data_IF_264946886478
#
_entry.id   IF_264946886478
#
_cell.length_a   1.000
_cell.length_b   1.000
_cell.length_c   1.000
_cell.angle_alpha   90.00
_cell.angle_beta   90.00
_cell.angle_gamma   90.00
#
_symmetry.space_group_name_H-M   'P 1'
#
loop_
_entity.id
_entity.type
_entity.pdbx_description
1 polymer ?
#
# COMPACT_ATOMS: atom_id res chain seq x y z
N UNK A 1 32.71 0.79 -1.29
CA UNK A 1 31.42 1.03 -2.61
C UNK A 1 30.67 1.69 -2.49
N UNK A 2 30.63 3.34 -3.51
CA UNK A 2 29.66 3.90 -3.44
C UNK A 2 28.24 3.42 -4.12
N UNK A 3 27.56 3.79 -2.99
CA UNK A 3 26.14 3.18 -3.49
C UNK A 3 25.44 4.30 -3.59
N UNK A 4 25.46 4.89 -5.27
CA UNK A 4 24.86 5.63 -5.95
C UNK A 4 23.37 6.02 -5.70
N UNK A 5 23.53 7.09 -4.58
CA UNK A 5 22.13 7.07 -3.88
C UNK A 5 21.45 8.48 -5.08
N UNK A 6 20.10 7.78 -5.87
CA UNK A 6 19.30 8.33 -6.82
C UNK A 6 18.76 9.60 -5.60
N UNK A 7 19.48 10.72 -6.91
CA UNK A 7 19.09 11.77 -6.17
C UNK A 7 17.55 12.23 -6.94
N UNK A 8 16.95 11.91 -7.56
CA UNK A 8 15.31 11.85 -8.48
C UNK A 8 14.91 10.41 -8.20
N UNK A 9 13.84 10.93 -7.82
CA UNK A 9 12.45 9.68 -8.18
C UNK A 9 11.64 10.08 -8.96
N UNK A 10 10.86 9.73 -9.37
CA UNK A 10 9.21 9.57 -10.01
C UNK A 10 8.55 8.65 -10.00
N UNK A 11 7.11 8.65 -10.38
CA UNK A 11 6.21 7.80 -10.50
C UNK A 11 4.61 8.70 -10.71
N UNK A 12 3.96 7.48 -11.20
CA UNK A 12 2.68 8.45 -11.68
C UNK A 12 1.38 7.80 -10.73
N UNK A 13 0.59 8.35 -10.42
CA UNK A 13 -0.68 8.04 -10.14
C UNK A 13 -2.17 8.58 -10.62
N UNK A 14 -3.24 7.67 -10.37
CA UNK A 14 -4.27 8.48 -11.23
C UNK A 14 -5.60 8.92 -9.62
N UNK A 15 -5.86 10.33 -9.68
CA UNK A 15 -6.23 10.82 -8.44
C UNK A 15 -7.58 9.84 -8.33
N UNK A 16 -8.07 9.80 -6.76
CA UNK A 16 -9.38 9.52 -6.37
C UNK A 16 -9.88 10.74 -5.40
N UNK A 17 -8.79 12.05 -5.66
CA UNK A 17 -9.51 12.72 -4.65
C UNK A 17 -9.01 12.92 -3.16
N UNK A 18 -8.84 11.31 -2.45
CA UNK A 18 -8.44 11.50 -1.59
C UNK A 18 -6.95 11.64 -0.96
N UNK A 19 -6.49 11.84 0.27
CA UNK A 19 -5.05 12.16 0.37
C UNK A 19 -4.32 10.71 0.71
N UNK A 20 -3.00 10.77 -0.15
CA UNK A 20 -2.35 9.42 -0.35
C UNK A 20 -0.81 10.03 0.34
N UNK A 21 -0.41 8.43 0.89
CA UNK A 21 1.12 8.67 0.47
C UNK A 21 1.80 7.88 0.05
N UNK A 22 3.14 8.88 -0.77
CA UNK A 22 4.01 8.47 -1.16
C UNK A 22 5.28 7.49 -0.10
N UNK A 23 5.32 6.53 -0.41
CA UNK A 23 6.64 6.15 0.75
C UNK A 23 7.93 6.38 -0.40
N UNK A 24 9.01 6.86 0.15
CA UNK A 24 10.19 7.34 -0.46
C UNK A 24 11.12 6.98 0.59
N UNK A 25 12.26 6.63 0.43
CA UNK A 25 13.60 6.45 1.35
C UNK A 25 13.55 8.03 1.87
N UNK A 26 14.48 8.00 3.42
CA UNK A 26 15.19 9.08 3.90
C UNK A 26 16.11 9.98 2.90
N UNK A 27 15.69 11.64 3.25
CA UNK A 27 16.27 12.66 2.68
C UNK A 27 15.60 13.53 1.36
N UNK A 28 14.85 12.89 1.23
CA UNK A 28 13.68 13.81 0.29
C UNK A 28 13.01 14.96 0.51
N UNK A 29 13.47 16.33 0.41
CA UNK A 29 13.28 17.42 0.52
C UNK A 29 12.31 18.40 0.04
N UNK A 30 12.53 17.72 -1.18
CA UNK A 30 11.39 18.23 -2.66
C UNK A 30 10.83 17.52 -2.98
N UNK A 31 9.52 18.07 -3.30
CA UNK A 31 8.12 17.16 -4.41
C UNK A 31 7.68 18.56 -5.61
N UNK A 32 7.47 17.67 -6.12
CA UNK A 32 6.51 17.91 -7.60
C UNK A 32 5.19 17.08 -7.87
N UNK A 33 4.28 17.89 -8.04
CA UNK A 33 3.55 17.23 -8.64
C UNK A 33 2.71 18.06 -9.88
N UNK A 34 2.79 17.42 -10.94
CA UNK A 34 2.28 17.56 -12.11
C UNK A 34 0.69 16.85 -12.37
N UNK A 35 -0.07 17.76 -13.16
CA UNK A 35 -1.19 17.03 -13.72
C UNK A 35 -0.94 17.03 -15.10
N UNK A 36 -0.62 15.56 -15.62
CA UNK A 36 -0.56 15.19 -16.99
C UNK A 36 -1.96 15.13 -17.80
N UNK A 37 -2.91 14.80 -17.12
CA UNK A 37 -4.55 14.41 -18.22
C UNK A 37 -4.43 16.04 -18.74
N UNK A 38 -4.26 17.11 -17.94
CA UNK A 38 -5.03 18.59 -18.34
C UNK A 38 -3.90 19.04 -18.97
N UNK A 39 -2.52 19.05 -19.43
CA UNK A 39 -1.70 19.39 -20.55
C UNK A 39 -1.94 19.45 -21.83
N UNK A 40 -2.37 20.71 -22.01
CA UNK A 40 -2.44 21.17 -23.61
C UNK A 40 -4.28 21.04 -23.70
N UNK A 41 -4.83 20.40 -22.77
CA UNK A 41 -6.08 20.82 -22.73
C UNK A 41 -6.67 22.33 -22.61
N UNK A 42 -7.64 22.96 -23.37
CA UNK A 42 -8.11 24.41 -23.29
C UNK A 42 -9.22 24.66 -22.28
N UNK A 43 -9.63 23.05 -21.77
CA UNK A 43 -10.80 23.19 -21.07
C UNK A 43 -11.64 23.75 -19.91
N UNK A 44 -12.68 24.16 -19.74
CA UNK A 44 -13.56 24.80 -19.33
C UNK A 44 -13.43 25.05 -17.23
N UNK A 45 -12.30 24.13 -16.71
CA UNK A 45 -12.56 24.51 -15.06
C UNK A 45 -10.55 25.34 -14.82
N UNK A 46 -10.75 25.75 -13.18
CA UNK A 46 -9.81 26.12 -12.77
C UNK A 46 -9.09 25.00 -12.20
N UNK A 47 -7.80 24.36 -12.34
CA UNK A 47 -7.10 23.11 -12.21
C UNK A 47 -5.81 23.36 -11.92
N UNK A 48 -5.39 22.59 -10.58
CA UNK A 48 -4.59 22.19 -10.65
C UNK A 48 -3.31 21.75 -11.50
N UNK A 49 -2.50 22.61 -12.02
CA UNK A 49 -1.88 21.83 -12.93
C UNK A 49 -0.26 21.34 -12.62
N UNK A 50 0.12 22.04 -11.71
CA UNK A 50 1.70 21.91 -11.24
C UNK A 50 1.47 22.35 -9.44
N UNK A 51 1.85 21.44 -8.52
CA UNK A 51 2.40 21.82 -7.22
C UNK A 51 3.28 21.03 -6.63
N UNK A 52 4.28 22.66 -6.07
CA UNK A 52 5.32 22.09 -5.18
C UNK A 52 5.70 22.07 -3.77
N UNK A 53 6.62 21.45 -2.94
CA UNK A 53 6.52 21.41 -1.72
C UNK A 53 7.92 21.15 -1.72
N UNK A 54 8.19 21.42 -0.19
CA UNK A 54 9.91 21.63 0.28
C UNK A 54 9.75 21.51 2.14
N UNK A 55 10.15 20.57 2.00
CA UNK A 55 10.05 19.73 3.67
C UNK A 55 10.64 20.96 4.94
N UNK A 56 11.12 22.73 4.27
CA UNK A 56 10.83 23.41 4.91
C UNK A 56 9.64 23.87 5.69
N UNK A 57 8.54 23.90 4.62
CA UNK A 57 7.32 24.34 4.73
C UNK A 57 6.79 23.74 5.83
N UNK A 58 5.46 24.79 6.48
CA UNK A 58 4.91 23.59 7.02
C UNK A 58 3.93 22.44 6.83
N UNK A 59 4.14 21.70 7.55
CA UNK A 59 2.88 20.54 6.83
C UNK A 59 1.66 20.77 6.30
N UNK A 60 1.45 20.76 5.09
CA UNK A 60 0.08 20.92 4.05
C UNK A 60 0.07 22.21 3.75
N UNK A 61 1.54 22.57 3.62
CA UNK A 61 2.07 23.69 2.39
C UNK A 61 1.84 22.94 1.35
N UNK A 62 1.61 23.76 0.62
CA UNK A 62 1.93 23.91 -1.21
C UNK A 62 2.02 25.15 -2.08
N UNK A 63 2.85 25.29 -2.91
CA UNK A 63 3.16 26.15 -4.18
C UNK A 63 2.13 25.86 -5.28
N UNK A 64 1.26 26.29 -5.70
CA UNK A 64 0.10 26.03 -6.97
C UNK A 64 0.79 26.73 -8.40
N UNK A 65 0.83 26.73 -9.17
CA UNK A 65 0.27 26.91 -10.72
C UNK A 65 -0.57 26.43 -11.38
N UNK A 66 -2.06 27.18 -10.98
CA UNK A 66 -3.40 26.95 -11.64
C UNK A 66 -3.49 27.49 -13.46
N UNK A 67 -4.29 26.57 -13.62
CA UNK A 67 -4.94 27.02 -15.13
C UNK A 67 -5.99 27.42 -14.63
N UNK A 68 -7.05 28.20 -15.31
CA UNK A 68 -7.75 28.97 -15.17
C UNK A 68 -8.43 28.70 -16.76
N UNK A 69 -10.05 28.81 -16.76
CA UNK A 69 -10.69 28.36 -17.89
C UNK A 69 -10.69 29.72 -18.68
N UNK A 70 -10.18 29.79 -20.06
CA UNK A 70 -10.60 30.40 -21.18
C UNK A 70 -11.06 31.55 -21.28
N UNK A 71 -11.28 32.22 -20.21
CA UNK A 71 -11.73 33.44 -20.15
C UNK A 71 -9.96 34.35 -20.00
N UNK A 72 -9.28 34.73 -20.96
CA UNK A 72 -8.18 35.91 -20.27
C UNK A 72 -7.36 35.66 -19.14
N UNK A 73 -7.64 35.04 -18.45
CA UNK A 73 -6.85 34.64 -17.32
C UNK A 73 -5.31 33.84 -17.29
N UNK A 74 -4.19 34.64 -16.91
CA UNK A 74 -2.98 33.83 -16.83
C UNK A 74 -3.07 33.15 -15.48
N UNK A 75 -2.24 32.09 -15.93
CA UNK A 75 -1.65 31.09 -14.83
C UNK A 75 -1.27 31.80 -13.56
N UNK A 76 -2.80 31.16 -12.52
CA UNK A 76 -1.81 32.18 -11.20
C UNK A 76 -1.47 31.21 -10.61
N UNK A 77 -0.70 31.49 -9.86
CA UNK A 77 0.36 31.23 -9.27
C UNK A 77 -0.17 31.84 -7.58
N UNK A 78 -0.28 30.65 -6.58
CA UNK A 78 -0.85 30.80 -5.48
C UNK A 78 -0.43 29.66 -4.31
N UNK A 79 -0.71 30.37 -2.91
CA UNK A 79 0.22 29.05 -2.20
C UNK A 79 -0.87 28.71 -1.14
N UNK A 80 -1.14 27.70 -0.87
CA UNK A 80 -2.08 26.91 -0.10
C UNK A 80 -1.14 26.39 1.60
N UNK A 81 -1.67 26.59 2.41
CA UNK A 81 -1.12 26.16 4.01
C UNK A 81 -1.43 24.94 4.73
N UNK A 82 -3.08 24.10 4.12
CA UNK A 82 -3.71 23.29 4.14
C UNK A 82 -3.58 22.27 3.64
N UNK A 83 -3.49 21.05 3.38
CA UNK A 83 -4.43 20.02 2.52
C UNK A 83 -3.26 19.91 1.13
N UNK A 84 -2.07 20.21 1.37
CA UNK A 84 -0.93 20.66 0.64
C UNK A 84 -0.16 18.87 0.23
N UNK A 85 1.32 19.33 1.19
CA UNK A 85 2.29 18.40 0.81
C UNK A 85 3.02 18.24 2.49
N UNK A 86 2.88 16.89 3.13
CA UNK A 86 3.51 17.29 4.28
C UNK A 86 4.66 16.09 4.18
N UNK A 87 5.77 16.90 4.59
CA UNK A 87 7.14 15.34 4.80
C UNK A 87 7.10 14.83 5.52
N UNK A 88 7.27 13.51 5.44
CA UNK A 88 7.55 12.82 7.10
C UNK A 88 8.75 12.39 7.33
N UNK A 89 8.61 13.01 8.77
CA UNK A 89 10.34 12.85 9.32
C UNK A 89 10.33 11.49 9.85
N UNK A 90 11.44 11.33 10.46
CA UNK A 90 11.59 9.75 10.94
C UNK A 90 12.09 9.55 12.35
N UNK A 91 11.09 10.71 13.01
CA UNK A 91 10.49 10.28 14.24
C UNK A 91 9.26 10.13 14.80
N UNK A 92 9.18 9.64 15.98
CA UNK A 92 7.49 9.45 16.60
C UNK A 92 7.40 7.53 17.09
N UNK A 93 6.20 7.77 17.79
CA UNK A 93 6.14 6.71 17.86
C UNK A 93 4.29 6.23 17.99
N UNK A 94 3.95 5.03 17.40
CA UNK A 94 2.58 4.52 17.47
C UNK A 94 1.97 3.48 17.95
N UNK A 95 1.14 3.27 18.52
CA UNK A 95 0.86 1.80 19.62
C UNK A 95 -0.47 1.68 18.98
N UNK A 96 -0.45 0.33 18.17
CA UNK A 96 -1.55 -0.11 17.75
C UNK A 96 -2.68 -0.53 19.11
N UNK A 97 -3.87 -1.17 18.50
CA UNK A 97 -4.82 -1.67 19.80
C UNK A 97 -4.21 -2.69 20.70
N UNK A 98 -4.72 -3.18 21.62
CA UNK A 98 -4.79 -4.31 22.48
C UNK A 98 -4.31 -5.37 22.02
N UNK A 99 -3.48 -6.30 22.75
CA UNK A 99 -2.91 -7.47 22.00
C UNK A 99 -4.71 -8.35 22.61
N UNK A 100 -5.36 -9.35 21.35
CA UNK A 100 -6.28 -9.94 22.17
C UNK A 100 -5.51 -11.31 21.65
N UNK A 101 -5.78 -12.06 22.24
CA UNK A 101 -5.92 -13.91 22.11
C UNK A 101 -6.72 -14.48 21.07
N UNK A 102 -5.77 -15.29 20.37
CA UNK A 102 -6.68 -16.05 19.31
C UNK A 102 -7.19 -17.52 19.75
N UNK A 103 -8.25 -18.10 19.71
CA UNK A 103 -7.98 -19.80 20.25
C UNK A 103 -8.14 -20.86 19.09
N UNK A 104 -8.69 -19.57 17.51
CA UNK A 104 -8.03 -20.83 16.22
C UNK A 104 -8.50 -19.74 15.42
N UNK A 105 -7.67 -20.30 14.21
CA UNK A 105 -8.02 -19.69 13.03
C UNK A 105 -8.28 -20.53 11.82
N UNK A 106 -9.28 -20.57 11.40
CA UNK A 106 -9.73 -22.00 10.42
C UNK A 106 -9.33 -21.68 8.91
N UNK A 107 -9.28 -23.14 8.53
CA UNK A 107 -8.23 -23.25 6.88
C UNK A 107 -9.41 -23.02 6.17
N UNK A 108 -10.22 -22.16 5.79
CA UNK A 108 -11.47 -21.53 5.01
C UNK A 108 -11.26 -20.36 4.52
N UNK A 109 -12.30 -19.89 3.44
CA UNK A 109 -11.93 -19.30 2.64
C UNK A 109 -13.38 -18.07 3.12
N UNK A 110 -13.86 -17.33 3.28
CA UNK A 110 -12.34 -16.23 4.21
C UNK A 110 -12.30 -17.35 5.63
N UNK A 111 -10.58 -16.68 5.77
CA UNK A 111 -10.40 -17.31 6.77
C UNK A 111 -10.90 -16.30 8.15
N UNK A 112 -11.61 -17.28 9.76
CA UNK A 112 -12.09 -16.73 10.17
C UNK A 112 -11.16 -17.13 11.66
N UNK A 113 -11.07 -16.25 12.45
CA UNK A 113 -10.25 -15.67 13.52
C UNK A 113 -10.71 -15.96 14.88
N UNK A 114 -11.21 -16.67 15.95
CA UNK A 114 -11.83 -17.06 17.28
C UNK A 114 -11.24 -16.43 18.04
N UNK A 115 -11.61 -14.88 18.32
CA UNK A 115 -11.01 -13.95 19.54
C UNK A 115 -12.21 -13.60 19.93
N UNK A 116 -11.62 -12.62 21.23
CA UNK A 116 -12.76 -11.59 21.75
C UNK A 116 -12.24 -9.99 21.65
N UNK A 117 -11.62 -10.12 20.26
CA UNK A 117 -11.70 -9.03 19.62
C UNK A 117 -13.27 -7.69 19.38
N UNK A 118 -12.29 -6.59 19.59
CA UNK A 118 -13.49 -5.47 19.36
C UNK A 118 -13.32 -5.02 17.77
N UNK A 119 -12.54 -5.30 16.71
CA UNK A 119 -12.59 -4.74 15.80
C UNK A 119 -13.69 -5.07 14.89
N UNK A 120 -13.76 -3.80 14.13
CA UNK A 120 -14.92 -4.23 13.03
C UNK A 120 -15.01 -4.13 11.75
N UNK A 121 -15.59 -3.99 10.78
CA UNK A 121 -15.61 -4.41 9.60
C UNK A 121 -15.20 -2.96 8.87
N UNK A 122 -14.06 -3.37 8.11
CA UNK A 122 -13.31 -2.45 7.62
C UNK A 122 -11.63 -1.85 8.48
N UNK A 123 -11.94 -2.55 9.36
CA UNK A 123 -10.72 -2.17 10.35
C UNK A 123 -9.45 -3.41 9.64
N UNK A 124 -7.93 -3.07 10.24
CA UNK A 124 -7.18 -4.16 9.78
C UNK A 124 -6.70 -4.04 11.07
N UNK A 125 -6.67 -5.59 10.76
CA UNK A 125 -6.21 -6.75 11.98
C UNK A 125 -4.52 -7.44 11.62
N UNK A 126 -3.52 -7.19 12.74
CA UNK A 126 -2.38 -8.14 12.42
C UNK A 126 -2.48 -9.17 13.23
N UNK A 127 -2.41 -10.29 12.69
CA UNK A 127 -2.17 -11.89 13.00
C UNK A 127 -0.89 -12.18 13.28
N UNK A 128 -0.69 -12.59 14.75
CA UNK A 128 0.84 -12.90 14.90
C UNK A 128 1.15 -13.99 16.52
N UNK A 129 2.50 -14.24 16.34
CA UNK A 129 2.46 -15.30 17.16
C UNK A 129 1.70 -16.45 17.06
N UNK A 130 1.51 -16.98 16.10
CA UNK A 130 0.44 -18.28 15.79
C UNK A 130 0.41 -19.58 15.78
N UNK A 131 0.29 -20.48 16.59
CA UNK A 131 0.87 -21.85 17.15
C UNK A 131 0.06 -22.48 15.15
N UNK A 132 0.94 -22.60 14.48
CA UNK A 132 0.32 -23.40 13.00
C UNK A 132 -0.11 -22.13 11.97
N UNK A 133 -0.18 -22.58 10.89
CA UNK A 133 -0.27 -21.35 9.81
C UNK A 133 0.94 -20.35 9.93
N UNK A 134 2.19 -20.40 9.94
CA UNK A 134 3.08 -19.60 10.15
C UNK A 134 3.18 -18.88 8.95
N UNK A 135 2.63 -19.15 7.77
CA UNK A 135 2.70 -18.71 6.73
C UNK A 135 1.72 -17.21 6.81
N UNK A 136 1.17 -16.49 7.89
CA UNK A 136 0.39 -15.69 7.85
C UNK A 136 0.52 -14.75 9.39
N UNK A 137 1.65 -15.10 9.87
CA UNK A 137 2.15 -14.57 11.49
C UNK A 137 2.90 -13.33 10.82
N UNK A 138 2.66 -12.40 11.27
CA UNK A 138 2.96 -11.19 10.72
C UNK A 138 2.26 -10.07 9.84
N UNK A 139 1.08 -10.71 9.29
CA UNK A 139 0.41 -10.39 8.37
C UNK A 139 -0.58 -9.06 8.24
N UNK A 140 -1.08 -8.55 7.81
CA UNK A 140 -2.32 -7.28 8.30
C UNK A 140 -3.33 -7.81 7.27
N UNK A 141 -4.36 -8.07 7.87
CA UNK A 141 -5.72 -8.43 7.15
C UNK A 141 -6.84 -7.49 7.33
N UNK A 142 -7.66 -6.89 6.12
CA UNK A 142 -8.87 -6.64 6.66
C UNK A 142 -9.99 -7.03 6.78
N UNK A 143 -10.90 -6.81 7.99
CA UNK A 143 -11.81 -7.45 8.39
C UNK A 143 -12.76 -7.24 7.56
N UNK A 144 -13.91 -8.19 6.97
CA UNK A 144 -15.04 -8.56 6.63
C UNK A 144 -16.17 -8.66 6.75
N UNK A 145 -16.24 -9.56 7.87
CA UNK A 145 -17.11 -9.61 8.93
C UNK A 145 -16.69 -10.00 10.36
N UNK A 146 -17.60 -9.64 11.18
CA UNK A 146 -17.68 -9.99 12.85
C UNK A 146 -18.85 -10.58 12.71
N UNK A 147 -18.53 -11.26 14.12
CA UNK A 147 -19.87 -11.88 15.23
C UNK A 147 -19.19 -12.22 16.31
N UNK A 148 -19.96 -12.13 17.18
CA UNK A 148 -19.69 -12.52 19.11
C UNK A 148 -18.56 -13.57 18.97
N UNK A 149 -17.56 -12.99 18.81
CA UNK A 149 -16.50 -13.73 19.41
C UNK A 149 -15.48 -14.60 17.90
N UNK A 150 -15.99 -13.78 17.12
CA UNK A 150 -15.20 -14.43 15.98
C UNK A 150 -14.72 -13.42 14.56
N UNK A 151 -13.64 -13.15 14.09
CA UNK A 151 -13.45 -12.34 13.13
C UNK A 151 -13.50 -12.74 12.00
N UNK A 152 -14.14 -12.09 10.66
CA UNK A 152 -13.70 -13.04 9.22
C UNK A 152 -12.44 -12.05 8.73
N UNK A 153 -11.82 -12.40 7.69
CA UNK A 153 -10.31 -11.57 7.46
C UNK A 153 -10.85 -11.54 5.38
N UNK A 154 -10.54 -10.57 5.11
CA UNK A 154 -10.04 -11.11 3.55
C UNK A 154 -9.49 -12.12 3.16
N UNK A 155 -8.60 -12.93 3.90
CA UNK A 155 -7.92 -13.67 3.61
C UNK A 155 -8.06 -15.38 3.35
N UNK A 156 -8.18 -16.06 1.90
CA UNK A 156 -8.19 -17.25 1.50
C UNK A 156 -6.93 -17.91 1.87
N UNK A 157 -7.25 -18.54 3.18
CA UNK A 157 -6.59 -19.69 4.12
C UNK A 157 -6.81 -20.93 3.44
N UNK A 158 -7.60 -22.06 2.42
CA UNK A 158 -7.63 -23.05 1.40
C UNK A 158 -6.56 -23.67 1.07
N UNK A 159 -6.21 -22.22 0.69
CA UNK A 159 -4.86 -22.30 -0.39
C UNK A 159 -3.65 -23.64 0.02
N UNK A 160 -3.33 -23.92 -1.31
CA UNK A 160 -2.29 -24.90 -0.64
C UNK A 160 -0.74 -24.34 0.25
N UNK A 161 -0.36 -25.37 1.07
CA UNK A 161 0.57 -24.99 2.24
C UNK A 161 -0.40 -24.15 3.49
N UNK A 162 -1.65 -23.90 3.42
CA UNK A 162 -2.40 -24.29 4.58
C UNK A 162 -2.81 -25.37 5.01
N UNK A 163 -2.27 -26.49 5.37
CA UNK A 163 -2.29 -27.26 5.94
C UNK A 163 -2.88 -28.01 6.74
N UNK A 164 -3.33 -26.81 8.02
CA UNK A 164 -3.41 -26.86 9.32
C UNK A 164 -3.60 -25.72 10.05
N UNK A 165 -5.43 -25.80 10.63
CA UNK A 165 -5.65 -24.44 11.29
C UNK A 165 -4.65 -23.71 12.31
N UNK A 166 -4.52 -22.78 12.60
CA UNK A 166 -3.56 -22.41 13.88
C UNK A 166 -4.41 -22.50 15.33
N UNK A 167 -4.27 -22.54 16.37
CA UNK A 167 -4.76 -23.22 17.19
C UNK A 167 -4.37 -22.33 18.77
N UNK A 168 -3.96 -20.96 18.23
CA UNK A 168 -3.08 -19.70 19.04
C UNK A 168 -2.77 -18.70 18.40
N UNK A 169 -2.40 -17.44 19.26
CA UNK A 169 -2.00 -16.77 18.08
C UNK A 169 -2.68 -15.45 19.25
N UNK A 170 -2.33 -14.24 18.70
CA UNK A 170 -2.75 -12.75 18.74
C UNK A 170 -3.23 -12.21 17.77
N UNK A 171 -4.05 -11.00 17.89
CA UNK A 171 -4.81 -10.68 17.02
C UNK A 171 -4.73 -8.81 17.86
N UNK A 172 -4.27 -7.90 16.81
CA UNK A 172 -4.51 -6.57 16.78
C UNK A 172 -5.38 -6.09 15.69
N UNK A 173 -5.81 -4.58 16.43
CA UNK A 173 -6.26 -3.82 15.57
C UNK A 173 -5.12 -2.90 14.93
N UNK A 174 -4.43 -2.37 13.68
CA UNK A 174 -3.72 -1.57 13.46
C UNK A 174 -4.38 -0.13 12.88
N UNK A 175 -3.86 0.66 13.24
CA UNK A 175 -4.39 1.92 13.21
C UNK A 175 -3.49 2.69 11.70
N UNK A 176 -4.14 2.51 10.63
CA UNK A 176 -3.45 2.89 9.53
C UNK A 176 -3.16 4.11 9.87
N UNK A 177 -2.05 4.30 9.75
CA UNK A 177 -1.28 5.97 9.78
C UNK A 177 0.31 5.79 8.99
N UNK A 178 -0.09 6.50 7.53
CA UNK A 178 1.05 6.56 6.62
C UNK A 178 2.39 6.18 6.96
N UNK A 179 2.58 7.01 7.73
CA UNK A 179 3.86 7.64 8.98
C UNK A 179 4.79 5.93 9.49
N UNK A 180 3.73 5.17 10.53
CA UNK A 180 4.29 4.27 11.24
C UNK A 180 3.21 3.21 10.99
N UNK A 181 1.87 2.99 10.55
CA UNK A 181 1.69 1.45 9.84
C UNK A 181 1.07 1.68 8.58
N UNK A 182 2.03 1.73 7.47
CA UNK A 182 1.64 1.63 5.97
C UNK A 182 1.24 0.58 5.84
N UNK A 183 -0.29 0.63 4.45
CA UNK A 183 -0.47 -0.36 4.01
C UNK A 183 0.07 -1.30 3.32
N UNK A 184 0.35 -2.93 3.58
CA UNK A 184 0.84 -3.86 3.20
C UNK A 184 0.09 -4.47 2.35
N UNK A 185 0.97 -4.34 1.19
CA UNK A 185 0.09 -4.59 -0.08
C UNK A 185 0.45 -6.15 -0.58
N UNK A 186 0.58 -7.05 0.29
CA UNK A 186 0.83 -8.46 0.48
C UNK A 186 0.16 -9.35 -0.45
N UNK A 187 0.70 -10.01 -1.30
CA UNK A 187 0.11 -10.93 -2.74
C UNK A 187 -0.40 -11.92 -1.60
N UNK A 188 -1.93 -12.33 -1.87
CA UNK A 188 -2.18 -13.38 -1.31
C UNK A 188 -2.53 -14.92 -2.33
N UNK A 189 -2.96 -14.12 -3.57
CA UNK A 189 -3.14 -15.14 -4.68
C UNK A 189 -3.29 -14.57 -5.72
N UNK A 190 -2.60 -15.09 -6.80
CA UNK A 190 -2.74 -14.68 -8.35
C UNK A 190 -3.57 -15.96 -9.72
N UNK A 191 -4.05 -15.11 -9.82
CA UNK A 191 -4.79 -16.29 -10.57
C UNK A 191 -4.02 -15.90 -11.97
N UNK A 192 -3.61 -16.97 -12.49
CA UNK A 192 -2.91 -17.04 -13.80
C UNK A 192 -3.94 -16.70 -15.37
N UNK A 193 -3.29 -15.96 -15.93
CA UNK A 193 -3.77 -15.26 -16.98
C UNK A 193 -3.44 -14.36 -18.03
N UNK A 194 -4.33 -13.75 -18.91
CA UNK A 194 -3.76 -12.76 -19.39
C UNK A 194 -5.24 -11.74 -19.77
N UNK A 195 -5.90 -10.57 -18.76
CA UNK A 195 -4.55 -10.25 -17.20
C UNK A 195 -4.16 -11.02 -16.25
N UNK A 196 -3.39 -10.98 -15.89
CA UNK A 196 -3.04 -11.49 -14.32
C UNK A 196 -4.00 -10.92 -13.57
N UNK A 197 -4.76 -11.39 -12.78
CA UNK A 197 -5.46 -11.23 -11.43
C UNK A 197 -4.91 -11.52 -10.12
N UNK A 198 -4.57 -10.56 -9.43
CA UNK A 198 -3.36 -10.93 -8.25
C UNK A 198 -4.52 -10.35 -6.99
N UNK A 199 -4.92 -11.06 -5.70
CA UNK A 199 -5.62 -10.49 -4.54
C UNK A 199 -4.18 -10.12 -3.92
N UNK A 200 -4.86 -9.60 -3.37
CA UNK A 200 -3.98 -8.70 -2.02
C UNK A 200 -4.77 -8.88 -0.44
N UNK A 201 -3.64 -8.77 0.13
CA UNK A 201 -4.35 -8.69 1.69
C UNK A 201 -5.26 -8.33 2.39
N UNK A 202 -5.19 -6.69 1.89
CA UNK A 202 -5.86 -5.54 2.63
C UNK A 202 -6.21 -4.58 1.79
N UNK A 203 -7.71 -4.25 1.94
CA UNK A 203 -8.36 -3.36 0.89
C UNK A 203 -6.82 -2.26 0.42
N UNK A 204 -6.71 -2.01 -0.93
CA UNK A 204 -5.45 -1.85 -1.84
C UNK A 204 -5.27 -0.57 -1.69
N UNK A 205 -6.43 0.39 -2.06
CA UNK A 205 -6.27 2.03 -2.18
C UNK A 205 -5.58 2.15 -3.77
N UNK A 206 -5.43 1.12 -4.72
CA UNK A 206 -5.07 1.22 -5.90
C UNK A 206 -6.53 1.76 -6.64
N UNK A 207 -5.83 2.55 -7.59
CA UNK A 207 -6.47 3.07 -8.77
C UNK A 207 -6.27 2.56 -10.62
N UNK A 208 -7.25 1.82 -11.35
CA UNK A 208 -6.92 1.83 -12.48
C UNK A 208 -5.90 2.53 -13.35
N UNK A 209 -5.42 2.16 -14.26
CA UNK A 209 -4.31 3.27 -14.83
C UNK A 209 -2.96 3.46 -14.03
N UNK A 210 -2.79 2.84 -12.62
CA UNK A 210 -2.09 2.85 -11.59
C UNK A 210 -0.62 2.11 -12.47
N UNK A 211 0.46 2.54 -12.43
CA UNK A 211 1.71 1.46 -12.92
C UNK A 211 2.49 0.92 -11.07
N UNK A 212 2.22 0.00 -11.40
CA UNK A 212 3.01 -1.08 -10.10
C UNK A 212 4.04 -1.72 -10.48
N UNK A 213 4.85 -2.15 -9.57
CA UNK A 213 5.62 -3.08 -9.86
C UNK A 213 5.11 -4.43 -8.68
N UNK A 214 5.65 -5.81 -9.20
CA UNK A 214 5.35 -6.67 -8.61
C UNK A 214 6.77 -7.18 -8.34
N UNK A 215 6.59 -7.62 -6.37
CA UNK A 215 8.03 -8.46 -6.18
C UNK A 215 7.19 -9.56 -5.77
N UNK A 216 8.20 -10.37 -5.99
CA UNK A 216 7.73 -12.35 -5.98
C UNK A 216 8.90 -12.95 -5.62
N UNK A 217 9.34 -13.47 -4.34
CA UNK A 217 10.18 -14.43 -4.08
C UNK A 217 10.20 -15.50 -4.19
N UNK A 218 11.59 -15.87 -4.92
CA UNK A 218 11.45 -17.64 -5.13
C UNK A 218 10.59 -18.68 -4.54
N UNK A 219 10.58 -18.43 -3.06
CA UNK A 219 9.41 -19.62 -1.62
C UNK A 219 8.24 -19.55 -2.33
N UNK A 220 7.59 -18.64 -3.35
CA UNK A 220 6.39 -18.84 -2.98
C UNK A 220 6.05 -18.94 -5.05
N UNK A 221 7.16 -19.39 -5.50
CA UNK A 221 6.74 -19.85 -7.02
C UNK A 221 6.49 -18.61 -7.96
N UNK A 222 6.17 -19.00 -9.27
CA UNK A 222 5.65 -17.37 -10.09
C UNK A 222 7.03 -16.86 -9.93
N UNK A 223 8.34 -16.67 -10.09
CA UNK A 223 9.46 -16.28 -10.08
C UNK A 223 9.50 -15.41 -11.38
N UNK A 224 8.88 -15.54 -12.78
CA UNK A 224 9.14 -14.98 -13.77
C UNK A 224 8.13 -13.33 -13.20
N UNK A 225 6.92 -13.49 -12.42
CA UNK A 225 6.58 -12.38 -12.51
C UNK A 225 7.35 -11.19 -11.52
N UNK A 226 8.61 -11.67 -10.71
CA UNK A 226 9.46 -11.12 -10.40
C UNK A 226 9.95 -9.36 -10.79
N UNK A 227 9.81 -8.35 -10.49
CA UNK A 227 10.47 -7.66 -11.03
C UNK A 227 9.80 -7.07 -12.07
N UNK A 228 8.74 -7.23 -12.57
CA UNK A 228 8.01 -6.97 -13.87
C UNK A 228 7.02 -5.55 -13.59
N UNK A 229 6.74 -5.00 -14.38
CA UNK A 229 5.59 -3.73 -14.56
C UNK A 229 4.62 -3.65 -14.82
N UNK A 230 3.38 -3.34 -14.25
CA UNK A 230 2.25 -4.00 -15.21
C UNK A 230 1.03 -2.38 -14.80
N UNK A 231 0.66 -2.03 -15.52
CA UNK A 231 -0.39 -1.11 -15.55
C UNK A 231 -1.87 -1.60 -15.05
N UNK A 232 -2.17 -1.27 -14.00
CA UNK A 232 -3.95 -1.59 -13.49
C UNK A 232 -4.61 -1.57 -14.34
N UNK A 233 -5.33 -2.58 -14.83
CA UNK A 233 -6.50 -2.26 -16.00
C UNK A 233 -8.00 -2.34 -14.86
N UNK A 234 -8.28 -3.45 -13.98
CA UNK A 234 -9.29 -3.35 -13.46
C UNK A 234 -9.12 -3.16 -11.89
N UNK A 235 -10.31 -3.22 -11.54
CA UNK A 235 -10.13 -3.38 -9.97
C UNK A 235 -11.61 -4.46 -9.31
N UNK A 236 -11.17 -5.34 -8.38
CA UNK A 236 -12.14 -6.32 -7.85
C UNK A 236 -12.17 -6.24 -6.33
N UNK A 237 -13.12 -7.47 -6.26
CA UNK A 237 -13.74 -7.84 -4.83
C UNK A 237 -13.17 -9.11 -4.87
N UNK A 238 -12.44 -10.04 -4.10
CA UNK A 238 -12.09 -11.22 -4.13
C UNK A 238 -12.77 -12.42 -2.94
N UNK A 239 -12.59 -11.71 -1.98
CA UNK A 239 -13.04 -12.36 -0.57
C UNK A 239 -13.99 -11.15 0.29
N UNK A 240 -15.44 -11.01 1.29
CA UNK A 240 -15.67 -10.27 1.67
C UNK A 240 -16.32 -9.19 1.48
N UNK A 241 -16.08 -8.90 -0.06
CA UNK A 241 -16.56 -7.76 -0.47
C UNK A 241 -15.60 -6.37 -0.62
N UNK A 242 -14.28 -6.91 0.39
CA UNK A 242 -13.13 -5.41 0.49
C UNK A 242 -12.84 -5.78 -0.72
N UNK A 243 -12.07 -4.46 -1.38
CA UNK A 243 -11.40 -4.17 -2.80
C UNK A 243 -10.23 -4.38 -2.63
N UNK A 244 -9.76 -5.53 -3.06
CA UNK A 244 -8.78 -6.71 -2.52
C UNK A 244 -7.59 -6.92 -3.62
N UNK A 245 -9.15 -6.99 -4.95
CA UNK A 245 -8.06 -7.43 -6.28
C UNK A 245 -7.71 -6.57 -7.43
N UNK A 246 -6.52 -6.92 -8.31
CA UNK A 246 -6.07 -5.91 -9.17
C UNK A 246 -5.86 -6.95 -10.20
N UNK A 247 -6.52 -6.30 -11.42
CA UNK A 247 -5.99 -7.06 -13.14
C UNK A 247 -4.53 -6.24 -13.25
N UNK A 248 -3.47 -6.50 -13.95
CA UNK A 248 -2.07 -6.24 -14.39
C UNK A 248 -2.22 -6.47 -15.75
N UNK A 249 -2.10 -5.70 -16.95
CA UNK A 249 -1.66 -5.94 -18.20
C UNK A 249 -0.25 -7.31 -18.49
N UNK A 250 -0.46 -7.65 -17.97
CA UNK A 250 0.79 -8.55 -17.22
C UNK A 250 0.66 -10.10 -18.51
N UNK A 251 0.89 -10.82 -18.85
CA UNK A 251 0.16 -12.14 -19.56
C UNK A 251 1.32 -13.12 -18.62
N UNK A 252 0.38 -13.82 -18.06
CA UNK A 252 1.22 -14.97 -17.01
C UNK A 252 0.74 -16.01 -17.23
N UNK A 253 0.20 -16.33 -18.58
CA UNK A 253 -0.36 -18.11 -18.53
C UNK A 253 0.74 -18.94 -18.78
N UNK A 254 2.17 -18.32 -18.92
CA UNK A 254 3.11 -19.43 -19.40
C UNK A 254 3.80 -19.46 -17.81
N UNK A 255 3.51 -18.77 -16.95
CA UNK A 255 4.35 -18.66 -15.69
C UNK A 255 3.81 -19.63 -14.98
N UNK A 256 4.41 -20.25 -14.04
CA UNK A 256 4.54 -21.32 -12.92
C UNK A 256 3.78 -20.49 -12.00
N UNK A 257 2.72 -21.64 -10.92
CA UNK A 257 1.87 -21.46 -9.99
C UNK A 257 2.42 -20.62 -9.01
N UNK A 258 1.50 -19.35 -8.59
CA UNK A 258 1.74 -19.08 -7.15
C UNK A 258 1.66 -20.02 -6.00
N UNK A 259 2.04 -19.96 -4.78
CA UNK A 259 1.91 -21.14 -3.74
C UNK A 259 2.88 -20.30 -2.75
N UNK A 260 1.90 -20.48 -1.29
CA UNK A 260 2.86 -19.93 -0.03
C UNK A 260 3.33 -21.57 0.32
N UNK A 261 4.34 -20.33 0.86
CA UNK A 261 5.17 -21.58 1.31
C UNK A 261 4.77 -22.66 2.39
N UNK A 262 5.71 -23.62 2.48
CA UNK A 262 5.22 -24.14 3.99
C UNK A 262 5.44 -23.51 5.06
N UNK A 263 4.59 -23.73 6.15
CA UNK A 263 4.88 -23.54 7.57
C UNK A 263 6.27 -23.44 8.25
N UNK A 264 6.97 -24.77 7.96
CA UNK A 264 8.11 -24.71 7.94
C UNK A 264 9.26 -23.94 7.60
N UNK A 265 8.90 -23.55 6.34
CA UNK A 265 9.74 -22.68 5.53
C UNK A 265 9.70 -20.75 5.87
N UNK A 266 8.48 -20.58 6.29
CA UNK A 266 7.81 -19.65 6.32
C UNK A 266 8.49 -19.38 8.10
N UNK A 267 8.27 -20.00 8.36
CA UNK A 267 8.96 -19.67 10.06
C UNK A 267 10.84 -19.39 10.09
N UNK A 268 11.44 -19.49 8.79
CA UNK A 268 13.06 -18.57 9.09
C UNK A 268 13.07 -17.30 8.17
N UNK A 269 11.50 -16.61 8.38
CA UNK A 269 11.53 -15.54 8.09
C UNK A 269 11.88 -15.09 6.75
N UNK A 270 10.90 -15.34 6.19
CA UNK A 270 11.11 -14.97 4.21
C UNK A 270 10.93 -14.16 4.26
N UNK A 271 11.63 -13.11 2.73
CA UNK A 271 10.87 -11.97 2.41
C UNK A 271 9.17 -12.56 1.53
N UNK A 272 8.40 -11.20 1.60
CA UNK A 272 7.15 -11.22 1.53
C UNK A 272 6.67 -10.85 -0.01
N UNK A 273 5.78 -11.69 -0.67
CA UNK A 273 5.38 -10.77 -2.00
C UNK A 273 4.50 -9.78 -1.98
N UNK A 274 4.42 -8.64 -2.77
CA UNK A 274 4.11 -7.22 -2.65
C UNK A 274 3.91 -6.75 -4.04
N UNK A 275 3.12 -5.91 -4.15
CA UNK A 275 2.64 -5.05 -4.95
C UNK A 275 3.09 -3.34 -4.17
N UNK A 276 4.26 -2.97 -5.46
CA UNK A 276 4.42 -1.72 -4.83
C UNK A 276 4.26 -0.88 -5.84
N UNK A 277 3.65 0.73 -5.90
CA UNK A 277 3.42 1.64 -6.73
C UNK A 277 5.00 1.86 -7.32
N UNK A 278 4.90 2.12 -8.36
CA UNK A 278 6.22 2.47 -9.02
C UNK A 278 6.95 3.71 -8.46
N UNK A 279 7.78 3.88 -8.13
CA UNK A 279 8.66 4.93 -7.59
C UNK A 279 8.56 5.06 -5.83
N UNK A 280 7.73 4.45 -5.53
CA UNK A 280 7.67 3.76 -3.80
C UNK A 280 8.81 3.01 -3.85
N UNK A 281 8.81 3.20 -2.25
CA UNK A 281 9.69 1.93 -1.76
C UNK A 281 9.16 0.87 -1.48
N UNK A 282 9.24 -0.39 -0.94
CA UNK A 282 8.54 -1.83 -0.97
C UNK A 282 9.05 -1.42 0.52
N UNK A 283 7.63 -2.40 0.97
CA UNK A 283 6.66 -1.95 2.40
C UNK A 283 7.85 -3.14 3.11
N UNK A 284 8.90 -2.22 4.20
CA UNK A 284 9.44 -3.04 4.87
C UNK A 284 8.84 -4.26 6.00
N UNK A 285 9.24 -5.59 5.52
CA UNK A 285 8.40 -6.85 6.47
C UNK A 285 8.58 -6.86 7.91
N UNK A 286 7.75 -6.15 8.62
CA UNK A 286 7.97 -6.59 10.18
C UNK A 286 7.64 -8.08 10.14
N UNK A 287 8.40 -8.46 11.10
CA UNK A 287 9.08 -9.84 11.72
C UNK A 287 7.80 -10.65 10.93
N UNK A 288 8.21 -11.76 10.55
CA UNK A 288 6.73 -12.82 10.41
C UNK A 288 6.16 -13.36 11.39
N UNK A 289 6.43 -13.57 12.55
CA UNK A 289 6.60 -14.46 13.48
C UNK A 289 6.15 -13.22 14.62
N UNK A 290 6.49 -11.87 15.16
CA UNK A 290 6.47 -11.15 16.11
C UNK A 290 5.42 -10.42 15.35
N UNK A 291 5.14 -9.44 16.60
CA UNK A 291 4.42 -8.43 16.50
C UNK A 291 4.93 -7.40 17.05
N UNK A 292 5.39 -6.30 16.01
CA UNK A 292 5.86 -5.10 16.68
C UNK A 292 4.62 -3.63 17.22
N UNK A 293 4.89 -3.94 18.52
CA UNK A 293 3.38 -3.09 19.50
C UNK A 293 3.75 -2.18 19.45
N UNK A 294 4.91 -0.99 19.19
CA UNK A 294 4.84 0.10 19.37
C UNK A 294 6.31 -0.07 18.21
N UNK A 295 5.88 1.05 17.39
CA UNK A 295 6.59 1.18 15.82
C UNK A 295 7.56 2.96 16.62
N UNK A 296 8.77 2.91 16.66
CA UNK A 296 9.78 3.84 17.13
C UNK A 296 10.39 4.05 15.80
N UNK A 297 10.19 3.84 14.32
CA UNK A 297 10.64 4.12 13.11
C UNK A 297 9.42 4.04 12.03
N UNK A 298 9.56 5.41 11.76
CA UNK A 298 8.14 5.78 10.85
C UNK A 298 8.78 5.85 9.51
N UNK A 299 7.78 5.05 8.50
CA UNK A 299 7.63 5.14 7.51
C UNK A 299 8.14 6.79 6.50
N UNK A 300 8.86 6.89 5.98
CA UNK A 300 9.42 8.43 5.74
C UNK A 300 9.04 8.22 3.98
N UNK A 301 8.65 9.51 3.62
CA UNK A 301 7.99 9.68 2.07
C UNK A 301 6.71 10.96 2.53
N UNK A 302 6.14 11.16 1.89
CA UNK A 302 5.16 12.39 1.79
C UNK A 302 3.88 12.04 1.50
N UNK A 303 2.86 12.73 2.24
CA UNK A 303 1.55 12.75 1.90
C UNK A 303 1.11 13.75 0.84
N UNK A 304 0.68 13.35 -0.07
CA UNK A 304 -0.26 14.32 -1.00
C UNK A 304 -1.33 14.65 -0.39
N UNK A 305 -1.78 15.88 -0.17
CA UNK A 305 -3.08 16.38 -0.02
C UNK A 305 -3.93 16.49 -0.92
N UNK A 306 -5.21 16.43 -0.31
CA UNK A 306 -6.59 16.75 -1.50
C UNK A 306 -6.55 18.02 -1.84
N UNK A 307 -6.00 19.24 -1.37
CA UNK A 307 -6.03 20.54 -2.08
C UNK A 307 -5.07 20.26 -3.79
N UNK A 308 -4.13 19.78 -3.83
CA UNK A 308 -3.30 19.87 -4.91
C UNK A 308 -3.74 18.69 -5.84
N UNK A 309 -4.42 17.55 -5.57
CA UNK A 309 -5.02 16.71 -6.61
C UNK A 309 -6.44 17.13 -7.09
N UNK A 310 -7.26 16.63 -8.13
CA UNK A 310 -8.21 16.30 -8.59
C UNK A 310 -8.71 15.20 -9.22
N UNK A 311 -9.83 14.43 -9.11
CA UNK A 311 -10.14 13.34 -8.71
C UNK A 311 -10.57 13.11 -10.66
N UNK A 312 -10.31 11.49 -10.46
CA UNK A 312 -10.08 11.42 -12.30
C UNK A 312 -8.43 11.46 -12.80
N UNK A 313 -7.96 12.34 -12.39
CA UNK A 313 -6.33 13.36 -13.06
C UNK A 313 -5.61 12.46 -12.61
N UNK A 314 -4.48 11.95 -13.57
CA UNK A 314 -3.21 11.26 -13.88
C UNK A 314 -2.11 12.40 -13.18
N UNK A 315 -1.68 12.01 -12.02
CA UNK A 315 -0.57 12.90 -12.27
C UNK A 315 0.57 12.28 -12.23
N UNK A 316 1.88 13.07 -12.43
CA UNK A 316 3.62 12.62 -12.19
C UNK A 316 3.91 13.58 -11.21
N UNK A 317 4.57 12.61 -10.71
CA UNK A 317 5.31 12.86 -9.77
C UNK A 317 6.87 12.72 -9.47
N UNK A 318 7.45 14.07 -8.77
CA UNK A 318 9.31 14.24 -8.58
C UNK A 318 9.54 14.33 -7.49
N UNK A 319 10.36 13.63 -6.77
CA UNK A 319 10.76 13.60 -5.62
C UNK A 319 12.62 14.05 -6.20
N UNK A 320 13.12 15.00 -5.05
CA UNK A 320 14.46 15.27 -4.98
C UNK A 320 15.22 15.33 -3.54
N UNK A 321 16.29 14.89 -3.81
CA UNK A 321 17.09 15.67 -2.41
C UNK A 321 17.67 16.44 -2.50
N UNK A 322 17.59 17.89 -2.42
CA UNK A 322 18.09 18.82 -2.12
C UNK A 322 19.91 18.34 -1.64
N UNK A 323 20.99 18.94 -2.41
CA UNK A 323 21.97 19.12 -2.03
C UNK A 323 22.19 19.76 -0.50
N UNK A 324 23.07 19.17 0.23
CA UNK A 324 23.65 19.86 1.41
C UNK A 324 24.31 20.36 0.80
N UNK A 325 24.41 21.92 1.32
CA UNK A 325 25.57 22.80 0.96
C UNK A 325 26.54 22.46 2.21
#
# INVERSE_FOLDING_TARGET
MSTSIHSLLTGTFLSDGLARTISLPSGYDQFELVNITDIGDAGATTQVMRAKGYSSLPAGSAYLNLKTNGAATLAIESMITTAGFSFLADSGTQTPGAAVAVTAITNASPGVISSASTAVVGDVVRVYGTTGMLQIAGWDFTVTAVNPGVTQTSQNLIAAGFAAAATAGFIRVIPFNPRFYPVNRRITAITVGSPTVIALNVTHGFTVGQKVRVKMPAIYGMTQIDGLLGTITAIGTAIGGCTNTISLDIDSTAFTAFAFPTSAQAAVGVDVPEIIPVGEAATSPYGNLNDDATRNVSTTGIIVGTGVQTTGKVYQWIARRGQSI
#
